data_IF_844220704345
#
_entry.id   IF_844220704345
#
_cell.length_a   1.000
_cell.length_b   1.000
_cell.length_c   1.000
_cell.angle_alpha   90.00
_cell.angle_beta   90.00
_cell.angle_gamma   90.00
#
_symmetry.space_group_name_H-M   'P 1'
#
loop_
_entity.id
_entity.type
_entity.pdbx_description
1 polymer ?
#
# COMPACT_ATOMS: atom_id res chain seq x y z
N UNK A 1 -12.33 1.42 -3.28
CA UNK A 1 -13.58 0.59 -4.03
C UNK A 1 -13.53 0.23 -5.19
N UNK A 2 -12.62 0.65 -6.19
CA UNK A 2 -12.23 0.03 -7.74
C UNK A 2 -11.72 -0.96 -7.97
N UNK A 3 -11.14 -1.55 -6.41
CA UNK A 3 -10.47 -3.23 -6.79
C UNK A 3 -11.09 -4.10 -7.31
N UNK A 4 -12.46 -4.16 -7.00
CA UNK A 4 -13.10 -5.30 -7.33
C UNK A 4 -14.17 -5.42 -8.52
N UNK A 5 -14.36 -4.48 -9.41
CA UNK A 5 -15.64 -3.91 -10.44
C UNK A 5 -15.22 -3.26 -11.90
N UNK A 6 -13.25 -4.37 -11.73
CA UNK A 6 -13.08 -3.94 -13.15
C UNK A 6 -13.91 -5.13 -13.97
N UNK A 7 -13.97 -5.04 -14.94
CA UNK A 7 -14.71 -6.42 -15.84
C UNK A 7 -14.84 -7.63 -15.65
N UNK A 8 -15.41 -8.65 -15.20
CA UNK A 8 -15.05 -9.79 -14.56
C UNK A 8 -14.69 -10.58 -15.26
N UNK A 9 -13.06 -11.07 -15.90
CA UNK A 9 -12.50 -11.71 -16.78
C UNK A 9 -12.50 -13.42 -16.10
N UNK A 10 -12.50 -14.40 -16.89
CA UNK A 10 -12.62 -15.77 -16.54
C UNK A 10 -11.47 -16.14 -15.07
N UNK A 11 -10.25 -14.89 -15.10
CA UNK A 11 -9.40 -15.09 -14.17
C UNK A 11 -9.65 -14.62 -13.18
N UNK A 12 -10.74 -14.13 -12.56
CA UNK A 12 -11.03 -13.19 -11.45
C UNK A 12 -11.42 -14.21 -10.70
N UNK A 13 -12.20 -15.41 -11.01
CA UNK A 13 -12.51 -16.21 -9.70
C UNK A 13 -11.04 -16.96 -9.27
N UNK A 14 -10.28 -17.20 -9.96
CA UNK A 14 -9.10 -17.96 -9.89
C UNK A 14 -8.07 -17.17 -9.02
N UNK A 15 -8.10 -15.66 -9.10
CA UNK A 15 -7.54 -14.31 -8.61
C UNK A 15 -7.80 -14.63 -6.87
N UNK A 16 -9.32 -14.71 -7.04
CA UNK A 16 -9.79 -14.80 -5.76
C UNK A 16 -9.76 -15.91 -4.92
N UNK A 17 -9.43 -16.80 -5.32
CA UNK A 17 -9.71 -17.90 -4.97
C UNK A 17 -8.00 -18.59 -4.21
N UNK A 18 -7.27 -17.83 -5.73
CA UNK A 18 -5.84 -18.31 -5.11
C UNK A 18 -5.16 -16.93 -4.05
N UNK A 19 -5.75 -15.76 -3.99
CA UNK A 19 -5.78 -15.16 -2.58
C UNK A 19 -6.08 -15.61 -1.17
N UNK A 20 -7.42 -16.06 -1.88
CA UNK A 20 -7.65 -17.00 -0.37
C UNK A 20 -7.10 -18.06 -0.12
N UNK A 21 -6.34 -18.90 -1.08
CA UNK A 21 -5.58 -19.86 -0.44
C UNK A 21 -4.55 -19.51 0.20
N UNK A 22 -3.67 -18.48 -0.08
CA UNK A 22 -2.23 -17.77 0.28
C UNK A 22 -2.66 -17.40 1.65
N UNK A 23 -3.96 -16.64 1.72
CA UNK A 23 -4.05 -15.92 3.29
C UNK A 23 -4.21 -17.37 3.91
N UNK A 24 -5.00 -18.35 3.74
CA UNK A 24 -5.38 -19.55 4.41
C UNK A 24 -4.20 -20.67 5.10
N UNK A 25 -3.22 -20.45 3.71
CA UNK A 25 -2.48 -21.72 3.93
C UNK A 25 -1.13 -20.88 4.54
N UNK A 26 -0.60 -19.94 4.46
CA UNK A 26 0.79 -19.25 4.45
C UNK A 26 0.86 -19.37 6.24
N UNK A 27 -0.02 -18.92 6.89
CA UNK A 27 -0.01 -19.23 8.65
C UNK A 27 -0.06 -20.76 8.97
N UNK A 28 0.07 -21.47 8.21
CA UNK A 28 -0.02 -22.94 8.26
C UNK A 28 1.20 -23.35 7.97
N UNK A 29 1.70 -22.88 6.90
CA UNK A 29 3.02 -23.57 5.86
C UNK A 29 4.52 -22.53 6.42
N UNK A 30 3.94 -21.34 6.82
CA UNK A 30 5.22 -20.86 7.59
C UNK A 30 6.31 -21.54 8.60
N UNK A 31 5.50 -21.90 9.69
CA UNK A 31 6.04 -22.30 10.62
C UNK A 31 6.89 -23.43 10.40
N UNK A 32 5.95 -24.54 10.03
CA UNK A 32 6.73 -25.26 8.43
C UNK A 32 8.06 -25.16 8.07
N UNK A 33 7.69 -24.42 6.95
CA UNK A 33 8.66 -23.56 6.56
C UNK A 33 9.90 -22.97 6.89
N UNK A 34 9.99 -22.47 7.80
CA UNK A 34 11.00 -21.75 8.74
C UNK A 34 11.78 -23.01 9.52
N UNK A 35 11.11 -23.77 10.45
CA UNK A 35 11.55 -25.05 10.38
C UNK A 35 12.25 -26.15 10.50
N UNK A 36 11.92 -25.91 8.90
CA UNK A 36 12.91 -26.96 7.85
C UNK A 36 13.83 -26.10 6.98
N UNK A 37 13.86 -24.49 6.84
CA UNK A 37 14.96 -24.12 6.07
C UNK A 37 15.66 -22.56 7.03
N UNK A 38 14.97 -22.62 8.40
CA UNK A 38 15.35 -21.49 9.20
C UNK A 38 17.11 -21.43 8.60
N UNK A 39 17.36 -22.25 9.60
CA UNK A 39 18.84 -22.27 9.49
C UNK A 39 19.69 -22.45 8.23
N UNK A 40 19.06 -22.92 7.15
CA UNK A 40 19.54 -23.57 6.00
C UNK A 40 19.56 -22.26 4.81
N UNK A 41 18.78 -21.22 4.96
CA UNK A 41 18.63 -20.34 4.32
C UNK A 41 18.92 -18.94 4.86
N UNK A 42 19.62 -17.94 4.19
CA UNK A 42 19.91 -16.48 5.02
C UNK A 42 18.26 -15.64 4.75
N UNK A 43 17.83 -15.37 5.41
CA UNK A 43 16.72 -14.51 6.12
C UNK A 43 15.61 -15.46 5.20
N UNK A 44 14.86 -16.36 5.22
CA UNK A 44 13.99 -17.24 4.43
C UNK A 44 12.39 -16.62 4.80
N UNK A 45 12.31 -15.75 5.92
CA UNK A 45 10.93 -15.10 6.09
C UNK A 45 10.74 -14.09 4.60
N UNK A 46 11.84 -13.44 4.58
CA UNK A 46 11.88 -12.53 3.72
C UNK A 46 11.54 -12.69 2.46
N UNK A 47 11.84 -13.71 1.89
CA UNK A 47 11.83 -14.77 0.62
C UNK A 47 10.59 -15.39 0.52
N UNK A 48 10.15 -15.99 1.69
CA UNK A 48 8.83 -16.32 1.74
C UNK A 48 7.42 -15.26 1.46
N UNK A 49 7.71 -14.02 1.82
CA UNK A 49 6.76 -13.12 1.69
C UNK A 49 6.72 -12.70 0.36
N UNK A 50 8.52 -12.45 -0.31
CA UNK A 50 8.35 -11.87 -1.71
C UNK A 50 7.53 -13.01 -2.33
N UNK A 51 7.86 -14.33 -2.17
CA UNK A 51 7.41 -15.14 -3.35
C UNK A 51 5.69 -14.93 -3.22
N UNK A 52 5.32 -14.82 -1.77
CA UNK A 52 3.74 -14.81 -1.90
C UNK A 52 3.23 -13.38 -2.36
N UNK A 53 4.36 -12.28 -2.49
CA UNK A 53 3.46 -11.19 -2.78
C UNK A 53 3.65 -10.59 -4.37
N UNK A 54 4.66 -11.70 -4.51
CA UNK A 54 4.87 -11.73 -6.07
C UNK A 54 3.85 -13.26 -6.83
N UNK A 55 3.82 -13.89 -6.23
CA UNK A 55 2.42 -14.67 -6.49
C UNK A 55 1.32 -14.14 -6.47
N UNK A 56 0.78 -13.37 -5.84
CA UNK A 56 -0.58 -12.27 -5.56
C UNK A 56 -0.02 -11.46 -6.88
N UNK A 57 0.79 -10.39 -7.27
CA UNK A 57 1.14 -10.23 -8.44
C UNK A 57 0.86 -10.37 -9.66
N UNK A 58 1.00 -11.29 -9.79
CA UNK A 58 1.07 -12.40 -11.19
C UNK A 58 -0.52 -12.41 -11.14
N UNK A 59 -1.39 -13.02 -10.22
CA UNK A 59 -2.74 -13.55 -10.05
C UNK A 59 -3.68 -12.05 -10.34
N UNK A 60 -3.09 -11.14 -9.94
CA UNK A 60 -3.80 -9.48 -9.66
C UNK A 60 -3.26 -9.38 -11.48
N UNK A 61 -2.61 -9.13 -11.86
CA UNK A 61 -2.22 -8.81 -13.36
C UNK A 61 -3.19 -9.72 -14.36
N UNK A 62 -2.84 -10.82 -14.37
CA UNK A 62 -3.51 -11.80 -14.82
C UNK A 62 -5.13 -11.56 -14.94
N UNK A 63 -5.89 -11.10 -14.12
CA UNK A 63 -7.08 -11.28 -13.53
C UNK A 63 -7.46 -9.82 -14.35
N UNK A 64 -6.71 -8.77 -14.44
CA UNK A 64 -6.34 -7.49 -14.42
C UNK A 64 -6.98 -6.43 -13.21
N UNK A 65 -7.19 -7.31 -11.96
CA UNK A 65 -6.96 -6.60 -10.39
C UNK A 65 -5.96 -6.26 -10.16
N UNK A 66 -6.02 -5.70 -8.80
CA UNK A 66 -5.28 -4.91 -7.98
C UNK A 66 -4.67 -5.92 -6.80
N UNK A 67 -3.57 -6.32 -6.42
CA UNK A 67 -3.02 -7.06 -5.90
C UNK A 67 -2.78 -6.43 -4.10
N UNK A 68 -3.42 -4.77 -4.23
CA UNK A 68 -3.12 -4.12 -2.52
C UNK A 68 -4.05 -4.74 -2.03
N UNK A 69 -5.12 -5.01 -2.18
CA UNK A 69 -6.03 -5.48 -0.53
C UNK A 69 -5.84 -6.97 -0.36
N UNK A 70 -5.28 -8.22 -1.34
CA UNK A 70 -5.10 -9.45 -1.10
C UNK A 70 -3.66 -8.85 -0.51
N UNK A 71 -2.98 -8.59 -0.91
CA UNK A 71 -1.51 -8.46 -0.08
C UNK A 71 -1.82 -7.67 1.35
N UNK A 72 -2.66 -6.46 1.32
CA UNK A 72 -2.41 -6.11 3.01
C UNK A 72 -3.68 -6.90 4.24
N UNK A 73 -4.33 -8.09 3.41
CA UNK A 73 -4.92 -9.16 4.30
C UNK A 73 -3.78 -10.17 4.70
N UNK A 74 -2.76 -10.24 3.56
CA UNK A 74 -2.10 -11.44 3.99
C UNK A 74 -0.84 -10.63 4.96
N UNK A 75 -0.79 -9.36 4.94
CA UNK A 75 -0.08 -8.77 6.08
C UNK A 75 -0.48 -8.89 7.52
N UNK A 76 -1.76 -8.71 7.35
CA UNK A 76 -2.14 -8.79 8.14
C UNK A 76 -2.70 -10.29 9.30
N UNK A 77 -3.20 -11.12 8.48
CA UNK A 77 -2.79 -12.29 9.06
C UNK A 77 -1.71 -12.67 9.53
N UNK A 78 -0.48 -12.59 8.81
CA UNK A 78 1.23 -12.54 9.16
C UNK A 78 1.50 -11.99 10.19
N UNK A 79 0.74 -10.96 10.60
CA UNK A 79 0.51 -10.46 12.09
C UNK A 79 0.82 -10.62 12.88
N UNK A 80 -0.16 -11.75 13.65
CA UNK A 80 0.04 -12.69 14.67
C UNK A 80 1.32 -13.42 14.52
N UNK A 81 2.11 -13.96 13.68
CA UNK A 81 3.40 -14.48 13.60
C UNK A 81 4.45 -13.65 14.03
N UNK A 82 4.48 -12.55 13.42
CA UNK A 82 5.46 -11.70 13.92
C UNK A 82 5.53 -10.97 15.20
N UNK A 83 4.24 -10.63 15.89
CA UNK A 83 3.78 -10.16 16.71
C UNK A 83 4.77 -11.32 17.86
N UNK A 84 4.85 -12.40 17.49
CA UNK A 84 5.82 -13.40 18.37
C UNK A 84 7.39 -13.23 17.98
N UNK A 85 7.49 -12.82 16.72
CA UNK A 85 9.12 -13.43 16.16
C UNK A 85 9.31 -11.90 15.80
N UNK A 86 9.98 -10.45 17.07
CA UNK A 86 10.02 -9.52 16.72
C UNK A 86 11.24 -9.38 16.34
N UNK A 87 12.31 -9.99 15.62
CA UNK A 87 13.60 -9.87 14.99
C UNK A 87 12.73 -10.01 13.45
N UNK A 88 12.32 -11.34 13.21
CA UNK A 88 11.79 -11.49 11.58
C UNK A 88 11.22 -10.40 11.53
N UNK A 89 10.30 -9.85 12.34
CA UNK A 89 9.40 -8.30 12.09
C UNK A 89 10.41 -7.25 11.66
N UNK A 90 11.66 -7.04 12.43
CA UNK A 90 12.56 -5.90 11.98
C UNK A 90 13.30 -6.19 10.75
N UNK A 91 13.58 -6.77 10.20
CA UNK A 91 14.32 -7.63 9.04
C UNK A 91 13.23 -7.19 7.98
N UNK A 92 12.19 -7.74 8.51
CA UNK A 92 11.22 -7.05 6.76
C UNK A 92 11.12 -5.64 6.71
N UNK A 93 10.95 -5.09 8.13
CA UNK A 93 10.79 -3.97 7.89
C UNK A 93 12.01 -2.86 7.40
N UNK A 94 13.17 -3.22 7.89
CA UNK A 94 14.15 -2.67 7.31
C UNK A 94 14.21 -3.20 5.51
N UNK A 95 13.79 -4.29 5.13
CA UNK A 95 13.90 -4.45 3.42
C UNK A 95 12.84 -3.52 3.07
N UNK A 96 11.67 -3.42 3.94
CA UNK A 96 10.42 -2.58 3.18
C UNK A 96 10.83 -0.82 2.82
N UNK A 97 11.44 -0.79 4.50
CA UNK A 97 11.47 0.73 4.82
C UNK A 97 13.35 1.17 3.78
N UNK A 98 14.26 0.85 3.44
CA UNK A 98 15.38 0.68 2.88
C UNK A 98 14.76 0.41 1.21
N UNK A 99 14.57 -0.40 0.88
CA UNK A 99 14.36 -0.80 -0.46
C UNK A 99 12.78 -0.17 -1.34
N UNK A 100 11.84 -0.91 -0.23
CA UNK A 100 10.65 -1.08 -1.16
C UNK A 100 10.04 0.53 -1.17
N UNK A 101 10.50 1.11 -0.13
CA UNK A 101 9.60 2.66 0.09
C UNK A 101 10.37 3.79 -0.89
N UNK A 102 11.49 3.54 -1.09
CA UNK A 102 12.45 4.74 -1.82
C UNK A 102 11.85 4.17 -3.66
N UNK A 103 11.94 3.29 -4.08
CA UNK A 103 11.21 2.78 -5.22
C UNK A 103 9.84 3.42 -5.08
N UNK A 104 8.94 2.98 -4.55
CA UNK A 104 7.61 3.85 -4.59
C UNK A 104 7.77 5.02 -5.06
N UNK A 105 8.62 5.98 -3.95
CA UNK A 105 8.20 7.65 -4.14
C UNK A 105 9.48 7.80 -5.38
N UNK A 106 10.19 6.95 -5.82
CA UNK A 106 10.81 6.88 -7.05
C UNK A 106 9.90 7.07 -7.97
N UNK A 107 9.10 5.89 -8.38
CA UNK A 107 8.08 5.47 -9.37
C UNK A 107 7.07 6.42 -9.00
N UNK A 108 6.50 7.05 -8.15
CA UNK A 108 5.24 7.98 -8.18
C UNK A 108 6.11 9.41 -8.37
N UNK A 109 7.10 9.82 -7.98
CA UNK A 109 7.48 10.84 -8.41
C UNK A 109 8.46 11.33 -9.96
N UNK A 110 8.33 9.79 -10.69
CA UNK A 110 8.65 10.00 -12.27
C UNK A 110 6.87 10.12 -13.15
N UNK A 111 6.46 9.91 -12.35
CA UNK A 111 4.70 10.36 -13.25
C UNK A 111 4.03 11.91 -12.54
N UNK A 112 5.29 12.89 -12.08
CA UNK A 112 4.66 14.08 -12.12
C UNK A 112 5.39 14.99 -12.54
N UNK A 113 4.44 15.44 -13.72
CA UNK A 113 5.15 16.40 -14.84
C UNK A 113 5.25 17.96 -14.00
N UNK A 114 6.25 18.36 -13.52
CA UNK A 114 6.63 19.97 -12.56
C UNK A 114 6.37 20.90 -13.71
N UNK A 115 5.98 20.75 -15.51
CA UNK A 115 5.83 21.77 -15.88
C UNK A 115 4.26 21.51 -15.60
N UNK A 116 3.38 20.67 -15.64
CA UNK A 116 1.84 20.69 -15.40
C UNK A 116 1.31 21.19 -14.31
N UNK A 117 2.36 20.93 -12.68
CA UNK A 117 2.60 21.69 -11.10
C UNK A 117 2.81 22.74 -11.57
N UNK A 118 3.75 23.79 -11.90
CA UNK A 118 3.74 24.77 -12.22
C UNK A 118 2.34 25.58 -12.82
N UNK A 119 2.26 25.27 -13.79
CA UNK A 119 1.13 25.72 -15.18
C UNK A 119 -0.17 26.19 -14.02
N UNK A 120 -0.55 25.12 -13.01
CA UNK A 120 -1.75 24.88 -12.22
C UNK A 120 -1.53 24.94 -10.81
N UNK A 121 -0.74 25.57 -10.56
CA UNK A 121 -0.60 26.22 -8.71
C UNK A 121 -1.32 26.66 -8.02
N UNK A 122 -2.39 27.05 -9.01
CA UNK A 122 -3.88 27.77 -8.34
C UNK A 122 -4.91 26.63 -7.80
N UNK A 123 -4.86 25.86 -9.01
CA UNK A 123 -5.90 24.84 -8.71
C UNK A 123 -5.26 23.67 -7.72
N UNK A 124 -4.06 23.33 -7.77
CA UNK A 124 -3.12 22.91 -6.71
C UNK A 124 -3.89 23.33 -5.64
N UNK A 125 -3.46 24.60 -5.20
CA UNK A 125 -3.53 25.65 -3.90
C UNK A 125 -4.93 25.33 -3.43
N UNK A 126 -5.84 25.26 -4.33
CA UNK A 126 -7.77 25.18 -3.89
C UNK A 126 -7.58 23.87 -3.14
N UNK A 127 -7.49 22.54 -4.32
CA UNK A 127 -7.28 21.31 -3.60
C UNK A 127 -6.75 21.11 -3.23
N UNK A 128 -5.90 21.35 -2.35
CA UNK A 128 -4.82 21.29 -1.65
C UNK A 128 -5.54 21.99 -0.06
N UNK A 129 -6.13 23.23 -0.08
CA UNK A 129 -6.97 24.15 1.09
C UNK A 129 -7.87 23.27 1.47
N UNK A 130 -8.97 22.75 0.22
CA UNK A 130 -9.92 22.02 0.36
C UNK A 130 -9.76 20.63 1.13
N UNK A 131 -8.71 19.69 1.28
CA UNK A 131 -8.19 18.84 1.62
C UNK A 131 -7.83 18.96 3.14
N UNK A 132 -6.93 19.76 3.19
CA UNK A 132 -6.19 20.13 4.46
C UNK A 132 -7.18 21.07 6.07
N UNK A 133 -7.73 21.95 5.01
CA UNK A 133 -8.89 22.84 6.02
C UNK A 133 -9.76 21.72 6.66
N UNK A 134 -10.56 21.06 6.53
CA UNK A 134 -11.60 20.24 7.04
C UNK A 134 -10.93 19.51 7.70
N UNK A 135 -9.10 18.47 7.57
CA UNK A 135 -8.75 17.36 8.33
C UNK A 135 -8.53 18.35 9.03
N UNK A 136 -7.66 19.23 9.50
CA UNK A 136 -7.21 20.42 10.28
C UNK A 136 -8.43 20.63 11.40
N UNK A 137 -9.48 20.82 11.04
CA UNK A 137 -10.61 21.79 11.63
C UNK A 137 -10.85 20.21 12.72
N UNK A 138 -11.25 18.97 12.55
CA UNK A 138 -11.94 18.29 12.82
C UNK A 138 -10.94 17.05 13.61
N UNK A 139 -9.55 17.04 13.11
CA UNK A 139 -8.52 16.52 13.59
C UNK A 139 -7.91 17.03 14.96
N UNK A 140 -7.75 17.58 14.69
CA UNK A 140 -7.06 18.58 16.06
C UNK A 140 -8.06 18.99 17.24
N UNK A 141 -9.33 19.55 17.27
CA UNK A 141 -10.64 19.45 18.48
C UNK A 141 -9.72 18.00 19.10
N UNK A 142 -9.97 17.26 18.33
CA UNK A 142 -10.12 15.63 19.25
C UNK A 142 -9.12 14.88 19.42
N UNK A 143 -7.58 15.24 18.71
CA UNK A 143 -6.19 15.24 19.34
C UNK A 143 -5.99 15.75 20.09
N UNK A 144 -6.55 17.05 20.82
CA UNK A 144 -6.15 18.37 21.73
C UNK A 144 -7.27 17.56 23.05
N UNK A 145 -7.98 17.12 22.70
CA UNK A 145 -9.16 16.23 23.64
C UNK A 145 -7.96 14.89 24.30
N UNK A 146 -7.56 14.08 23.23
CA UNK A 146 -6.79 12.64 23.51
C UNK A 146 -5.13 12.75 24.07
N UNK A 147 -4.43 13.77 23.36
CA UNK A 147 -3.08 14.38 24.06
C UNK A 147 -2.94 15.95 23.91
N UNK A 148 -3.23 16.63 24.58
CA UNK A 148 -3.00 18.08 24.49
C UNK A 148 -1.71 18.54 23.99
N UNK A 149 -0.26 17.63 24.98
CA UNK A 149 0.65 18.06 24.20
C UNK A 149 1.82 17.85 23.02
N UNK A 150 0.98 16.51 22.42
CA UNK A 150 1.20 16.20 21.24
C UNK A 150 0.41 16.54 20.16
N UNK A 151 -0.93 17.28 20.46
CA UNK A 151 -1.83 17.66 19.61
C UNK A 151 -1.56 18.22 17.77
N UNK A 152 -1.03 18.84 17.93
CA UNK A 152 -0.38 19.74 16.59
C UNK A 152 0.54 18.40 16.29
N UNK A 153 1.08 18.16 16.37
CA UNK A 153 1.71 17.14 15.48
C UNK A 153 1.10 15.89 14.90
N UNK A 154 0.04 15.32 15.98
CA UNK A 154 -0.87 14.00 15.52
C UNK A 154 -1.86 14.83 14.60
N UNK A 155 -2.00 16.22 14.48
CA UNK A 155 -2.99 16.56 13.74
C UNK A 155 -2.27 16.99 12.12
N UNK A 156 -0.99 17.13 12.06
CA UNK A 156 -0.49 17.36 11.27
C UNK A 156 -0.06 15.56 10.38
N UNK A 157 0.70 14.87 11.19
CA UNK A 157 0.22 13.18 10.96
C UNK A 157 -0.56 12.94 10.45
N UNK A 158 -1.61 13.11 10.75
CA UNK A 158 -3.02 12.29 10.69
C UNK A 158 -3.55 13.10 9.24
N UNK A 159 -2.77 14.51 8.95
CA UNK A 159 -3.59 14.84 7.58
C UNK A 159 -2.66 14.93 6.46
N UNK A 160 -1.51 14.10 6.56
CA UNK A 160 -0.99 13.90 5.38
C UNK A 160 -1.46 12.56 5.14
N UNK A 161 -2.06 12.51 3.77
CA UNK A 161 -2.63 10.99 3.14
C UNK A 161 -1.91 10.64 1.67
N UNK A 162 -0.82 10.14 1.25
CA UNK A 162 0.04 10.68 0.43
C UNK A 162 -0.55 8.88 -0.32
N UNK A 163 -0.51 7.86 0.50
CA UNK A 163 -1.00 6.89 0.01
C UNK A 163 -2.31 6.90 -0.73
N UNK A 164 -3.50 7.38 -0.21
CA UNK A 164 -4.55 7.18 -1.10
C UNK A 164 -4.45 8.07 -2.13
N UNK A 165 -3.86 9.39 -2.33
CA UNK A 165 -3.47 10.01 -2.79
C UNK A 165 -3.31 9.39 -3.82
N UNK A 166 -1.77 8.45 -4.03
CA UNK A 166 -1.38 7.96 -4.95
C UNK A 166 -1.88 7.08 -5.59
N UNK A 167 -2.53 6.15 -4.77
CA UNK A 167 -3.10 5.15 -5.75
C UNK A 167 -4.35 5.96 -6.55
N UNK A 168 -5.54 6.64 -5.83
CA UNK A 168 -6.08 7.23 -6.64
C UNK A 168 -6.18 8.14 -7.43
N UNK A 169 -4.93 8.84 -8.42
CA UNK A 169 -4.36 9.27 -9.05
C UNK A 169 -4.12 8.35 -9.82
N UNK A 170 -3.46 7.04 -9.70
CA UNK A 170 -2.55 6.10 -10.46
C UNK A 170 -4.57 5.53 -11.16
N UNK A 171 -5.08 5.30 -10.03
CA UNK A 171 -6.03 4.58 -10.82
C UNK A 171 -7.33 5.23 -11.81
N UNK A 172 -7.34 6.88 -11.54
CA UNK A 172 -7.97 7.78 -12.52
C UNK A 172 -7.05 8.14 -14.12
N UNK A 173 -5.72 7.63 -13.73
CA UNK A 173 -4.70 7.94 -14.98
C UNK A 173 -4.78 5.95 -15.79
N UNK A 174 -5.06 5.30 -14.95
CA UNK A 174 -5.04 4.16 -15.98
C UNK A 174 -6.70 3.70 -16.40
N UNK A 175 -7.82 4.50 -15.47
CA UNK A 175 -9.25 4.18 -16.00
C UNK A 175 -9.40 5.60 -17.03
N UNK A 176 -8.30 6.09 -17.69
CA UNK A 176 -8.52 7.22 -18.59
C UNK A 176 -9.80 8.21 -18.14
N UNK A 177 -9.91 8.45 -16.63
CA UNK A 177 -10.56 9.43 -16.11
C UNK A 177 -9.85 10.55 -16.03
N UNK A 178 -8.74 10.44 -15.78
CA UNK A 178 -7.73 11.71 -15.94
C UNK A 178 -6.66 11.49 -17.14
N UNK A 179 -6.32 12.98 -17.61
CA UNK A 179 -5.00 12.49 -18.93
C UNK A 179 -4.35 12.79 -18.66
N UNK A 180 -3.10 12.70 -19.22
CA UNK A 180 -2.09 12.63 -18.82
C UNK A 180 -1.59 14.07 -19.60
N UNK A 181 -1.00 15.15 -18.70
CA UNK A 181 -0.35 16.13 -19.17
C UNK A 181 0.42 16.02 -20.23
N UNK A 182 -0.09 17.01 -21.50
CA UNK A 182 0.65 16.63 -22.49
C UNK A 182 0.03 15.82 -24.04
N UNK A 183 -0.92 14.94 -23.61
CA UNK A 183 -1.94 14.39 -24.43
C UNK A 183 -2.87 15.36 -24.86
N UNK A 184 -3.15 16.28 -25.29
CA UNK A 184 -4.32 17.07 -25.05
C UNK A 184 -4.01 18.59 -26.37
#
# INVERSE_FOLDING_TARGET
>A
MSAIFITPNIWFPAFLAGSVALIVLLPRIAPWFFGRYGDRVIEPEIKLVFVCLFALMVLADASKGHAVLPAFILGLVMSRHYAQHRQEQERLRVVAFAFLTPFFFLKGGMNVSLAAVVANLGLLGVLFAAKMIPKLALVFPLARRADPKHAKFITLLMSTGLTFGTISSLYGLNAGIIDRPGEG
#
